data_IF_526516928703
#
_entry.id   IF_526516928703
#
_cell.length_a   1.000
_cell.length_b   1.000
_cell.length_c   1.000
_cell.angle_alpha   90.00
_cell.angle_beta   90.00
_cell.angle_gamma   90.00
#
_symmetry.space_group_name_H-M   'P 1'
#
loop_
_entity.id
_entity.type
_entity.pdbx_description
1 polymer ?
#
# COMPACT_ATOMS: atom_id res chain seq x y z
N UNK A 1 3.59 19.50 11.53
CA UNK A 1 3.14 18.53 10.61
C UNK A 1 2.91 19.57 9.66
N UNK A 2 3.55 18.64 8.63
CA UNK A 2 4.06 19.11 7.28
C UNK A 2 2.67 19.41 6.62
N UNK A 3 2.48 20.61 5.75
CA UNK A 3 1.12 21.38 5.21
C UNK A 3 0.70 19.95 4.11
N UNK A 4 1.37 19.01 3.83
CA UNK A 4 0.95 17.94 2.79
C UNK A 4 0.85 16.72 3.55
N UNK A 5 1.01 16.16 4.67
CA UNK A 5 1.03 15.64 5.89
C UNK A 5 -0.89 15.91 6.24
N UNK A 6 -1.07 17.16 6.72
CA UNK A 6 -2.03 17.74 7.19
C UNK A 6 -3.26 17.61 5.72
N UNK A 7 -3.20 18.05 4.79
CA UNK A 7 -3.87 17.76 4.08
C UNK A 7 -4.22 16.24 3.38
N UNK A 8 -3.23 15.15 3.54
CA UNK A 8 -3.24 13.79 3.36
C UNK A 8 -4.00 13.16 4.77
N UNK A 9 -4.11 13.79 5.75
CA UNK A 9 -5.08 13.24 6.97
C UNK A 9 -6.02 13.83 6.22
N UNK A 10 -6.36 15.42 6.25
CA UNK A 10 -7.61 15.93 5.69
C UNK A 10 -8.38 15.08 4.48
N UNK A 11 -8.06 14.73 3.48
CA UNK A 11 -8.27 13.86 2.55
C UNK A 11 -9.08 12.60 3.13
N UNK A 12 -8.02 12.43 3.99
CA UNK A 12 -8.47 10.68 4.46
C UNK A 12 -9.45 10.65 6.12
N UNK A 13 -9.65 12.09 6.38
CA UNK A 13 -10.24 11.94 7.70
C UNK A 13 -12.18 12.02 7.48
N UNK A 14 -12.49 12.59 6.27
CA UNK A 14 -14.03 12.08 6.23
C UNK A 14 -14.01 10.97 5.00
N UNK A 15 -14.16 9.87 5.56
CA UNK A 15 -14.64 8.64 4.90
C UNK A 15 -15.85 8.54 4.68
N UNK A 16 -15.99 9.19 3.17
CA UNK A 16 -17.45 8.72 2.35
C UNK A 16 -18.15 7.34 2.22
N UNK A 17 -18.78 7.18 3.39
CA UNK A 17 -19.35 5.73 3.42
C UNK A 17 -20.37 5.93 1.87
N UNK A 18 -20.49 4.36 1.12
CA UNK A 18 -21.29 4.15 0.56
C UNK A 18 -22.87 3.97 1.11
N UNK A 19 -23.57 4.52 0.22
CA UNK A 19 -25.06 4.65 0.31
C UNK A 19 -25.51 5.44 1.33
N UNK A 20 -25.09 6.69 2.03
CA UNK A 20 -25.71 7.93 2.43
C UNK A 20 -26.64 7.48 3.50
N UNK A 21 -28.04 7.45 3.88
CA UNK A 21 -28.55 6.92 5.21
C UNK A 21 -28.83 5.91 5.01
N UNK A 22 -28.64 4.76 4.35
CA UNK A 22 -28.58 3.28 4.47
C UNK A 22 -27.43 2.50 3.68
N UNK A 23 -26.23 2.94 4.36
CA UNK A 23 -25.04 2.13 3.69
C UNK A 23 -24.93 0.85 3.65
N UNK A 24 -24.41 0.74 2.13
CA UNK A 24 -24.32 -0.61 2.26
C UNK A 24 -23.40 -0.96 1.02
N UNK A 25 -22.25 -1.44 1.24
CA UNK A 25 -21.31 -1.77 0.30
C UNK A 25 -21.30 -3.26 0.07
N UNK A 26 -20.37 -3.85 -0.34
CA UNK A 26 -20.24 -5.28 0.00
C UNK A 26 -20.85 -5.87 1.01
N UNK A 27 -21.30 -7.55 0.76
CA UNK A 27 -22.66 -7.59 1.80
C UNK A 27 -21.12 -8.43 2.95
N UNK A 28 -20.11 -8.83 2.65
CA UNK A 28 -19.37 -9.04 4.08
C UNK A 28 -19.14 -8.19 5.10
N UNK A 29 -19.76 -6.71 4.29
CA UNK A 29 -19.56 -6.07 5.83
C UNK A 29 -20.95 -5.31 6.15
N UNK A 30 -21.79 -6.33 5.78
CA UNK A 30 -23.57 -6.06 6.65
C UNK A 30 -23.51 -5.73 7.65
N UNK A 31 -23.03 -6.81 8.16
CA UNK A 31 -23.27 -6.37 10.16
C UNK A 31 -22.52 -5.24 10.56
N UNK A 32 -21.35 -4.61 9.96
CA UNK A 32 -20.50 -3.70 10.82
C UNK A 32 -21.63 -2.02 9.94
N UNK A 33 -22.10 -2.14 8.63
CA UNK A 33 -23.42 -1.04 8.49
C UNK A 33 -24.16 -0.88 9.44
N UNK A 34 -24.63 -2.52 9.59
CA UNK A 34 -25.70 -2.42 10.32
C UNK A 34 -25.71 -2.15 11.82
N UNK A 35 -24.87 -1.86 12.60
CA UNK A 35 -24.24 -1.42 13.77
C UNK A 35 -23.94 0.37 13.05
N UNK A 36 -23.33 0.93 12.67
CA UNK A 36 -23.29 1.68 12.21
C UNK A 36 -24.41 2.35 12.21
N UNK A 37 -25.68 1.97 11.76
CA UNK A 37 -26.64 2.50 11.58
C UNK A 37 -27.73 2.90 12.70
N UNK A 38 -27.33 1.50 13.21
CA UNK A 38 -27.88 1.39 14.67
C UNK A 38 -27.75 2.75 15.96
N UNK A 39 -26.12 3.29 15.97
CA UNK A 39 -24.81 3.97 16.64
C UNK A 39 -25.15 5.00 15.67
N UNK A 40 -25.48 5.64 14.99
CA UNK A 40 -26.06 6.94 14.04
C UNK A 40 -26.67 7.64 14.74
N UNK A 41 -25.97 9.00 15.42
CA UNK A 41 -27.48 10.47 15.93
C UNK A 41 -27.45 10.50 14.58
N UNK A 42 -28.74 11.56 14.89
CA UNK A 42 -29.70 12.28 13.74
C UNK A 42 -29.13 13.17 13.39
N UNK A 43 -28.01 13.99 14.24
CA UNK A 43 -27.28 14.89 13.35
C UNK A 43 -26.36 14.49 12.36
N UNK A 44 -25.89 13.65 12.57
CA UNK A 44 -25.09 12.58 11.17
C UNK A 44 -25.99 11.94 10.75
N UNK A 45 -27.03 11.52 11.14
CA UNK A 45 -27.82 11.23 9.74
C UNK A 45 -28.12 12.09 8.88
N UNK A 46 -28.64 13.56 9.20
CA UNK A 46 -28.96 14.42 8.30
C UNK A 46 -27.71 14.43 7.49
N UNK A 47 -26.46 14.93 8.01
CA UNK A 47 -25.20 15.13 7.38
C UNK A 47 -24.91 14.12 6.25
N UNK A 48 -24.86 13.09 6.40
CA UNK A 48 -24.82 11.83 5.44
C UNK A 48 -25.77 11.85 4.38
N UNK A 49 -26.91 12.08 4.64
CA UNK A 49 -28.09 12.56 3.87
C UNK A 49 -27.93 13.61 2.76
N UNK A 50 -27.34 14.83 2.91
CA UNK A 50 -27.23 16.19 2.40
C UNK A 50 -25.85 15.79 1.57
N UNK A 51 -24.52 14.90 2.26
CA UNK A 51 -23.53 14.36 1.47
C UNK A 51 -24.05 13.33 -0.23
N UNK A 52 -25.01 12.90 0.67
CA UNK A 52 -25.71 11.74 -1.20
C UNK A 52 -25.84 12.73 -2.01
N UNK A 53 -26.91 13.87 -1.73
CA UNK A 53 -27.43 14.51 -2.20
C UNK A 53 -26.45 15.31 -2.95
N UNK A 54 -25.34 15.74 -2.28
CA UNK A 54 -24.27 16.55 -3.45
C UNK A 54 -23.40 15.37 -4.25
N UNK A 55 -23.24 14.29 -3.72
CA UNK A 55 -22.47 13.20 -4.47
C UNK A 55 -23.59 12.63 -5.76
N UNK A 56 -25.41 12.77 -5.72
CA UNK A 56 -25.78 12.41 -7.12
C UNK A 56 -26.08 13.70 -8.02
N UNK A 57 -25.90 14.49 -7.32
CA UNK A 57 -25.75 16.14 -8.10
C UNK A 57 -24.16 16.03 -8.93
N UNK A 58 -23.16 15.72 -8.02
CA UNK A 58 -21.91 15.86 -9.10
C UNK A 58 -21.39 14.51 -9.53
N UNK A 59 -22.28 13.38 -9.69
CA UNK A 59 -21.95 12.44 -10.70
C UNK A 59 -22.34 12.74 -11.95
N UNK A 60 -22.80 13.36 -12.51
CA UNK A 60 -22.83 13.53 -13.70
C UNK A 60 -21.74 14.18 -14.36
N UNK A 61 -21.60 14.78 -13.78
CA UNK A 61 -19.91 15.63 -14.37
C UNK A 61 -18.61 15.03 -14.28
N UNK A 62 -18.90 14.88 -12.99
CA UNK A 62 -17.47 13.42 -12.90
C UNK A 62 -17.82 12.45 -13.87
N UNK A 63 -18.73 11.51 -13.83
CA UNK A 63 -18.73 10.45 -15.11
C UNK A 63 -18.46 11.01 -16.32
N UNK A 64 -18.71 12.18 -16.64
CA UNK A 64 -18.44 12.87 -18.08
C UNK A 64 -16.60 13.40 -17.96
N UNK A 65 -15.79 13.77 -17.13
CA UNK A 65 -14.75 13.90 -16.99
C UNK A 65 -13.85 12.39 -17.10
N UNK A 66 -14.46 11.71 -16.24
CA UNK A 66 -13.91 10.18 -16.28
C UNK A 66 -14.09 9.82 -17.77
N UNK A 67 -15.06 9.71 -18.41
CA UNK A 67 -15.04 8.99 -20.08
C UNK A 67 -14.21 9.57 -20.47
N UNK A 68 -14.00 11.17 -20.53
CA UNK A 68 -12.79 12.38 -21.16
C UNK A 68 -11.07 11.71 -20.92
N UNK A 69 -11.60 11.22 -19.29
CA UNK A 69 -10.02 11.01 -19.20
C UNK A 69 -9.33 9.45 -19.31
N UNK A 70 -10.44 8.56 -19.92
CA UNK A 70 -10.13 7.11 -20.43
C UNK A 70 -10.38 7.07 -21.52
N UNK A 71 -10.46 7.75 -22.31
CA UNK A 71 -11.51 7.78 -23.83
C UNK A 71 -12.63 7.15 -23.85
N UNK A 72 -13.37 6.86 -22.81
CA UNK A 72 -14.90 6.06 -23.09
C UNK A 72 -15.38 6.72 -23.80
N UNK A 73 -16.78 6.27 -24.51
CA UNK A 73 -17.72 6.56 -25.45
C UNK A 73 -19.00 6.97 -24.49
N UNK A 74 -19.92 7.44 -25.31
CA UNK A 74 -21.00 7.70 -24.71
C UNK A 74 -21.78 6.86 -23.98
N UNK A 75 -22.09 5.58 -24.17
CA UNK A 75 -22.89 4.26 -23.98
C UNK A 75 -22.10 3.98 -22.62
N UNK A 76 -20.38 3.60 -22.63
CA UNK A 76 -20.13 3.60 -21.16
C UNK A 76 -20.51 4.73 -20.11
N UNK A 77 -20.74 6.05 -20.82
CA UNK A 77 -20.69 7.50 -19.93
C UNK A 77 -22.09 7.27 -19.17
N UNK A 78 -23.58 6.47 -20.15
CA UNK A 78 -24.51 6.57 -19.62
C UNK A 78 -24.44 5.36 -18.39
N UNK A 79 -24.08 3.77 -19.24
CA UNK A 79 -23.81 2.77 -17.59
C UNK A 79 -23.10 3.01 -16.97
N UNK A 80 -22.12 3.76 -16.51
CA UNK A 80 -21.47 4.02 -15.63
C UNK A 80 -22.11 5.08 -14.89
N UNK A 81 -22.67 6.05 -15.41
CA UNK A 81 -23.85 6.95 -14.42
C UNK A 81 -24.46 6.55 -14.03
N UNK A 82 -25.46 5.36 -14.36
CA UNK A 82 -26.37 4.92 -13.38
C UNK A 82 -25.91 3.28 -12.68
N UNK A 83 -24.66 2.93 -13.11
CA UNK A 83 -24.12 2.36 -12.27
C UNK A 83 -23.96 2.57 -10.79
N UNK A 84 -23.21 4.23 -11.04
CA UNK A 84 -22.49 4.87 -10.05
C UNK A 84 -23.95 5.88 -9.13
N UNK A 85 -25.17 6.03 -9.30
CA UNK A 85 -26.44 6.20 -8.87
C UNK A 85 -27.07 4.84 -8.05
N UNK A 86 -27.01 3.84 -8.65
CA UNK A 86 -27.64 2.88 -8.09
C UNK A 86 -26.52 2.13 -6.88
N UNK A 87 -25.33 2.21 -6.99
CA UNK A 87 -24.64 1.57 -6.11
C UNK A 87 -23.96 2.63 -5.32
N UNK A 88 -24.32 3.81 -5.38
CA UNK A 88 -23.11 5.05 -4.92
C UNK A 88 -21.42 4.72 -4.80
N UNK A 89 -21.24 5.22 -6.30
CA UNK A 89 -19.46 4.85 -6.21
C UNK A 89 -19.30 5.30 -7.00
N UNK A 90 -18.04 5.83 -7.10
CA UNK A 90 -17.02 7.32 -7.78
C UNK A 90 -17.51 6.39 -9.14
N UNK A 91 -17.47 7.17 -10.13
CA UNK A 91 -17.32 6.68 -11.74
C UNK A 91 -15.91 6.33 -12.20
N UNK A 92 -14.94 7.07 -11.36
CA UNK A 92 -13.31 6.37 -11.69
C UNK A 92 -13.03 5.36 -11.18
N UNK A 93 -13.77 4.41 -10.03
CA UNK A 93 -13.88 3.07 -9.76
C UNK A 93 -14.59 2.02 -10.92
N UNK A 94 -15.69 3.25 -11.09
CA UNK A 94 -16.37 1.72 -12.40
C UNK A 94 -15.09 1.50 -13.64
N UNK A 95 -14.50 2.62 -14.02
CA UNK A 95 -13.53 2.52 -15.02
C UNK A 95 -12.10 1.95 -14.64
N UNK A 96 -12.05 1.97 -13.29
CA UNK A 96 -10.47 1.10 -13.07
C UNK A 96 -10.62 0.10 -12.82
N UNK A 97 -11.51 -0.41 -12.48
CA UNK A 97 -11.54 -2.11 -12.49
C UNK A 97 -12.77 -2.49 -13.49
N UNK A 98 -13.09 -1.86 -14.66
CA UNK A 98 -13.71 -2.41 -15.57
C UNK A 98 -15.03 -3.06 -15.11
N UNK A 99 -16.11 -2.29 -14.35
CA UNK A 99 -17.27 -3.26 -13.76
C UNK A 99 -18.17 -2.51 -14.67
N UNK A 100 -18.94 -3.57 -15.60
CA UNK A 100 -20.07 -3.89 -16.56
C UNK A 100 -21.47 -3.89 -15.69
N UNK A 101 -21.61 -4.71 -14.18
CA UNK A 101 -22.50 -4.62 -13.53
C UNK A 101 -22.84 -4.48 -12.72
N UNK A 102 -23.71 -4.24 -11.80
CA UNK A 102 -23.86 -3.04 -10.18
C UNK A 102 -23.06 -4.45 -9.47
N UNK A 103 -24.26 -5.27 -9.42
CA UNK A 103 -23.61 -6.65 -8.51
C UNK A 103 -22.08 -7.04 -8.50
N UNK A 104 -21.11 -6.46 -9.46
CA UNK A 104 -19.95 -6.67 -9.11
C UNK A 104 -19.21 -6.37 -8.13
N UNK A 105 -20.06 -5.18 -7.59
CA UNK A 105 -19.10 -4.23 -6.84
C UNK A 105 -19.66 -4.51 -5.72
N UNK A 106 -20.48 -5.96 -5.07
CA UNK A 106 -20.54 -6.65 -4.10
C UNK A 106 -18.85 -7.32 -3.64
N UNK A 107 -18.32 -7.60 -4.21
CA UNK A 107 -16.84 -7.82 -3.91
C UNK A 107 -15.98 -6.92 -3.99
N UNK A 108 -15.98 -6.09 -4.44
CA UNK A 108 -15.31 -4.93 -4.01
C UNK A 108 -15.03 -4.08 -3.13
N UNK A 109 -13.90 -3.56 -1.86
CA UNK A 109 -13.34 -2.12 -1.01
C UNK A 109 -14.02 -0.81 -1.65
N UNK A 110 -14.53 -0.18 -1.62
CA UNK A 110 -14.39 0.78 -2.46
C UNK A 110 -13.69 2.04 -1.71
N UNK A 111 -12.65 2.47 -1.95
CA UNK A 111 -12.01 4.13 -2.03
C UNK A 111 -12.09 4.57 -0.54
N UNK A 112 -13.38 4.71 -0.32
CA UNK A 112 -14.17 5.78 0.41
C UNK A 112 -14.25 5.34 2.26
N UNK A 113 -14.25 3.46 1.76
CA UNK A 113 -14.35 2.97 2.99
C UNK A 113 -13.16 2.30 3.89
N UNK A 114 -12.02 1.79 2.51
CA UNK A 114 -10.96 1.47 3.21
C UNK A 114 -10.14 2.08 4.58
N UNK A 115 -9.91 3.21 4.55
CA UNK A 115 -9.64 4.42 5.53
C UNK A 115 -10.69 4.33 7.11
N UNK A 116 -11.70 3.78 6.60
CA UNK A 116 -13.11 3.62 7.55
C UNK A 116 -12.63 2.48 8.49
N UNK A 117 -12.40 1.55 7.75
CA UNK A 117 -12.15 0.05 7.73
C UNK A 117 -10.67 -0.03 8.77
N UNK A 118 -9.75 0.31 8.15
CA UNK A 118 -8.46 0.51 8.61
C UNK A 118 -8.15 1.26 10.26
N UNK A 119 -9.03 2.09 10.32
CA UNK A 119 -8.64 2.94 11.66
C UNK A 119 -9.46 2.11 12.32
N UNK A 120 -10.59 1.31 12.33
CA UNK A 120 -11.30 0.71 12.95
C UNK A 120 -10.35 -0.40 13.40
N UNK A 121 -9.63 -1.62 12.69
CA UNK A 121 -8.99 -2.83 12.86
C UNK A 121 -7.62 -2.34 13.50
N UNK A 122 -7.43 -1.21 12.46
CA UNK A 122 -5.25 -0.68 12.67
C UNK A 122 -5.50 0.32 13.26
N UNK A 123 -5.66 0.54 14.70
CA UNK A 123 -5.73 2.05 15.30
C UNK A 123 -4.58 2.71 15.42
N UNK A 124 -3.49 1.34 16.05
CA UNK A 124 -2.26 2.01 15.85
C UNK A 124 -1.48 2.28 14.58
N UNK A 125 -1.70 2.00 13.20
CA UNK A 125 -0.95 2.58 12.21
C UNK A 125 -1.59 3.97 12.26
N UNK A 126 -2.69 4.42 12.51
CA UNK A 126 -3.27 5.95 12.63
C UNK A 126 -3.02 6.16 13.71
N UNK A 127 -1.54 6.28 14.76
CA UNK A 127 -1.33 6.84 15.60
C UNK A 127 0.07 7.81 15.53
N UNK A 128 0.20 8.42 16.08
CA UNK A 128 1.84 8.91 15.56
C UNK A 128 3.60 8.22 16.64
N UNK A 129 3.03 7.20 17.08
CA UNK A 129 3.91 5.92 17.66
C UNK A 129 3.82 4.51 16.65
N UNK A 130 3.03 5.06 15.39
CA UNK A 130 3.46 4.01 14.37
C UNK A 130 4.60 3.59 14.36
N UNK A 131 5.12 2.54 14.31
CA UNK A 131 6.54 2.46 14.18
C UNK A 131 7.02 1.86 12.65
N UNK A 132 5.75 1.27 12.13
CA UNK A 132 5.76 1.53 10.14
C UNK A 132 5.87 2.42 9.57
N UNK A 133 6.05 3.75 10.24
CA UNK A 133 6.35 4.58 9.38
C UNK A 133 7.64 5.63 9.73
N UNK A 134 8.12 5.15 10.81
CA UNK A 134 9.30 5.77 10.87
C UNK A 134 10.67 4.65 10.52
N UNK A 135 11.24 4.96 9.61
CA UNK A 135 12.07 3.81 9.00
C UNK A 135 13.08 4.02 9.94
N UNK A 136 14.08 4.43 10.34
CA UNK A 136 14.83 4.18 11.55
C UNK A 136 14.32 3.11 12.70
N UNK A 137 13.36 3.80 13.12
CA UNK A 137 12.32 2.43 14.24
C UNK A 137 12.07 0.93 13.44
N UNK A 138 11.83 0.82 12.41
CA UNK A 138 11.33 0.25 11.87
C UNK A 138 12.53 -0.81 11.57
N UNK A 139 13.70 -0.49 10.90
CA UNK A 139 14.81 -1.46 10.58
C UNK A 139 15.47 -1.89 12.51
N UNK A 140 15.71 -0.67 13.18
CA UNK A 140 16.23 -1.10 14.52
C UNK A 140 15.12 -2.14 15.10
N UNK A 141 13.57 -2.40 14.69
CA UNK A 141 13.03 -3.34 15.62
C UNK A 141 12.94 -4.86 14.43
N UNK A 142 13.61 -4.49 13.07
CA UNK A 142 13.63 -5.75 12.49
C UNK A 142 15.21 -6.53 12.94
N UNK A 143 16.09 -5.71 13.25
CA UNK A 143 17.10 -6.21 13.66
C UNK A 143 16.91 -7.05 14.92
N UNK A 144 16.53 -6.49 15.84
CA UNK A 144 16.30 -6.79 17.00
C UNK A 144 15.68 -8.06 17.04
N UNK A 145 14.69 -8.52 15.96
CA UNK A 145 13.79 -9.92 15.72
C UNK A 145 14.79 -10.56 14.75
N UNK A 146 15.80 -10.48 14.12
CA UNK A 146 16.39 -11.22 13.71
C UNK A 146 15.83 -11.37 12.17
N UNK A 147 15.05 -10.58 11.44
CA UNK A 147 14.11 -9.78 10.09
C UNK A 147 15.32 -9.96 9.01
N UNK A 148 15.73 -10.16 7.88
CA UNK A 148 16.46 -9.84 6.66
C UNK A 148 15.53 -8.77 6.50
N UNK A 149 16.55 -7.74 6.08
CA UNK A 149 16.41 -5.91 6.01
C UNK A 149 17.67 -5.75 5.39
N UNK A 150 17.36 -4.15 4.62
CA UNK A 150 18.51 -3.35 4.28
C UNK A 150 19.60 -3.30 5.85
N UNK A 151 21.28 -3.77 5.38
CA UNK A 151 21.86 -3.17 6.16
C UNK A 151 21.89 -1.58 6.67
N UNK A 152 21.56 -1.04 7.47
CA UNK A 152 21.57 0.39 8.32
C UNK A 152 23.45 0.47 8.60
N UNK A 153 24.02 1.73 7.76
CA UNK A 153 24.99 2.07 7.72
C UNK A 153 25.23 3.24 8.88
N UNK A 154 23.92 3.86 9.13
CA UNK A 154 23.69 5.09 9.76
C UNK A 154 22.59 5.61 9.68
N UNK A 155 22.33 6.71 10.88
CA UNK A 155 21.50 7.91 11.26
C UNK A 155 21.85 8.86 10.91
N UNK A 156 21.25 10.04 10.74
CA UNK A 156 21.52 11.26 10.25
C UNK A 156 20.31 11.91 11.05
N UNK A 157 21.02 12.55 12.15
CA UNK A 157 19.64 13.46 12.74
C UNK A 157 20.93 14.80 13.60
N UNK A 158 20.73 15.87 12.88
CA UNK A 158 21.42 16.96 12.96
C UNK A 158 23.27 16.69 13.23
N UNK A 159 23.63 15.52 12.59
CA UNK A 159 24.67 14.57 12.72
C UNK A 159 24.56 13.15 12.61
N UNK A 160 26.01 12.79 12.43
CA UNK A 160 25.76 11.18 12.09
C UNK A 160 25.57 10.57 13.72
N UNK A 161 24.99 9.62 13.43
CA UNK A 161 24.74 8.44 14.53
C UNK A 161 24.78 7.02 13.82
N UNK A 162 25.62 5.92 15.02
CA UNK A 162 25.08 4.65 14.58
C UNK A 162 26.16 4.00 13.47
N UNK A 163 27.29 4.79 13.18
CA UNK A 163 28.13 4.79 11.97
C UNK A 163 28.87 3.05 11.91
N UNK A 164 28.55 2.58 11.01
CA UNK A 164 29.36 1.84 10.47
C UNK A 164 29.68 1.54 9.40
N UNK A 165 31.41 1.37 8.72
CA UNK A 165 31.73 1.54 7.62
C UNK A 165 31.06 -0.03 6.04
N UNK A 166 30.37 0.23 4.96
CA UNK A 166 29.79 0.04 4.23
C UNK A 166 30.73 -0.89 3.56
N UNK A 167 32.07 -0.84 3.48
CA UNK A 167 32.98 -1.98 2.76
C UNK A 167 32.64 -1.97 1.26
N UNK A 168 32.87 -1.11 0.43
CA UNK A 168 32.31 -1.58 -0.97
C UNK A 168 30.68 -1.45 -1.38
N UNK A 169 29.96 -1.73 -0.11
CA UNK A 169 28.28 -2.05 -0.71
C UNK A 169 27.77 -0.71 -0.84
N UNK A 170 26.95 -0.75 -2.58
CA UNK A 170 26.63 0.35 -2.76
C UNK A 170 25.66 0.64 -1.33
N UNK A 171 25.41 2.49 -0.91
CA UNK A 171 24.38 2.93 0.02
C UNK A 171 22.93 3.68 -1.32
N UNK A 172 22.29 4.15 -0.43
CA UNK A 172 21.08 4.61 -0.52
C UNK A 172 20.73 6.13 0.79
N UNK A 173 20.60 6.70 0.67
CA UNK A 173 19.70 7.91 1.72
C UNK A 173 18.22 7.74 1.88
N UNK A 174 17.67 8.01 2.77
CA UNK A 174 16.33 7.95 2.90
C UNK A 174 15.71 8.87 4.11
N UNK A 175 14.89 9.58 3.85
CA UNK A 175 14.39 10.19 5.37
C UNK A 175 13.80 9.21 5.84
N UNK A 176 13.48 9.51 6.97
CA UNK A 176 12.53 8.44 8.08
C UNK A 176 11.40 8.29 7.71
N UNK A 177 10.38 9.40 7.39
CA UNK A 177 9.53 10.07 7.40
C UNK A 177 9.54 10.09 5.90
N UNK A 178 7.63 9.85 4.72
CA UNK A 178 7.84 10.23 3.47
C UNK A 178 7.04 9.22 2.99
N UNK A 179 6.66 9.39 1.57
CA UNK A 179 5.43 8.62 0.66
C UNK A 179 6.30 8.45 -0.68
N UNK A 180 6.15 7.55 -1.62
CA UNK A 180 6.73 7.80 -2.80
C UNK A 180 8.25 8.40 -3.18
N UNK A 181 9.08 7.86 -2.50
CA UNK A 181 10.51 8.08 -2.69
C UNK A 181 11.09 9.77 -2.89
N UNK A 182 10.11 10.50 -2.59
CA UNK A 182 10.64 11.82 -2.40
C UNK A 182 11.88 11.76 -1.62
N UNK A 183 12.72 12.57 -1.84
CA UNK A 183 14.18 12.80 -0.96
C UNK A 183 15.00 11.29 -1.24
N UNK A 184 15.05 10.39 -1.96
CA UNK A 184 15.55 9.23 -1.77
C UNK A 184 16.65 9.43 -2.50
N UNK A 185 18.11 9.30 -2.41
CA UNK A 185 19.18 9.51 -2.78
C UNK A 185 20.14 8.30 -3.23
N UNK A 186 20.31 7.56 -4.51
CA UNK A 186 21.57 6.53 -4.81
C UNK A 186 22.81 7.11 -4.37
N UNK A 187 24.06 6.95 -3.41
CA UNK A 187 25.16 7.52 -2.75
C UNK A 187 26.30 7.01 -4.05
N UNK A 188 27.26 8.09 -4.20
CA UNK A 188 27.82 7.87 -4.94
C UNK A 188 29.36 6.83 -4.45
N UNK A 189 29.51 6.08 -5.48
CA UNK A 189 30.05 4.37 -4.81
C UNK A 189 30.86 4.78 -4.01
N UNK A 190 31.98 5.78 -4.35
CA UNK A 190 33.07 6.21 -3.30
C UNK A 190 32.80 6.51 -1.70
N UNK A 191 31.70 7.05 -1.34
CA UNK A 191 30.88 6.63 -0.27
C UNK A 191 30.90 5.61 0.76
N UNK A 192 30.97 4.52 -0.09
CA UNK A 192 30.78 3.45 0.55
C UNK A 192 32.38 2.65 0.81
N UNK A 193 33.44 3.43 0.63
CA UNK A 193 34.90 3.10 0.94
C UNK A 193 35.22 4.12 2.21
N UNK A 194 34.58 4.74 2.31
CA UNK A 194 34.67 5.77 3.83
C UNK A 194 34.56 4.91 4.62
N UNK A 195 35.65 4.99 5.35
CA UNK A 195 35.74 3.77 7.06
C UNK A 195 35.84 4.59 8.06
N UNK A 196 36.12 6.31 8.02
CA UNK A 196 36.22 7.35 8.91
C UNK A 196 34.70 8.01 8.81
N UNK A 197 33.94 8.42 10.10
CA UNK A 197 33.49 9.11 10.49
C UNK A 197 32.65 10.20 10.25
N UNK A 198 34.09 11.13 10.18
CA UNK A 198 34.27 12.43 9.95
C UNK A 198 33.84 12.98 8.53
N UNK A 199 34.94 11.96 7.80
CA UNK A 199 35.07 12.06 6.26
C UNK A 199 33.41 11.13 6.14
N UNK A 200 32.98 10.66 6.26
CA UNK A 200 31.84 9.68 5.76
C UNK A 200 30.91 10.89 6.11
N UNK A 201 30.63 11.68 7.28
CA UNK A 201 29.49 12.34 7.43
C UNK A 201 29.58 14.24 6.81
N UNK A 202 30.72 14.03 5.80
CA UNK A 202 31.04 15.44 5.15
C UNK A 202 31.04 14.50 3.45
N UNK A 203 31.10 13.48 3.23
CA UNK A 203 30.35 13.19 1.74
C UNK A 203 29.15 13.18 1.53
N UNK A 204 28.37 12.77 2.76
CA UNK A 204 26.78 12.56 2.53
C UNK A 204 26.26 13.85 2.56
N UNK A 205 26.89 15.19 3.38
CA UNK A 205 26.59 15.82 3.67
C UNK A 205 25.53 16.91 2.06
N UNK A 206 25.76 16.57 0.91
CA UNK A 206 24.56 17.40 -0.16
C UNK A 206 23.28 16.50 0.01
N UNK A 207 23.55 14.92 0.56
CA UNK A 207 22.27 14.42 0.26
C UNK A 207 21.27 14.56 1.74
N UNK A 208 21.66 15.24 2.37
CA UNK A 208 20.94 15.32 3.66
C UNK A 208 20.51 16.55 4.50
N UNK A 209 19.77 16.40 5.14
CA UNK A 209 19.31 18.31 5.75
C UNK A 209 19.07 17.70 7.21
N UNK A 210 19.13 18.79 7.96
CA UNK A 210 18.46 19.12 9.70
C UNK A 210 17.26 19.09 9.94
N UNK A 211 16.26 19.51 8.72
CA UNK A 211 15.11 19.57 8.65
C UNK A 211 14.17 18.14 8.94
N UNK A 212 14.84 16.73 8.88
CA UNK A 212 14.48 15.65 9.07
C UNK A 212 15.55 14.67 9.05
N UNK A 213 15.00 13.60 10.05
CA UNK A 213 16.21 12.23 9.92
C UNK A 213 16.04 11.31 9.03
N UNK A 214 17.37 11.13 8.88
CA UNK A 214 17.61 10.12 7.63
C UNK A 214 18.39 8.64 7.87
N UNK A 215 18.40 7.75 7.46
CA UNK A 215 18.89 6.41 6.88
C UNK A 215 19.39 6.22 6.67
N UNK A 216 20.78 5.88 6.41
CA UNK A 216 21.54 5.47 5.45
C UNK A 216 21.68 3.99 5.28
N UNK A 217 21.60 3.55 4.45
CA UNK A 217 21.60 1.90 4.05
C UNK A 217 21.65 1.45 2.99
N UNK A 218 22.26 -0.04 2.71
CA UNK A 218 22.36 -0.74 2.10
C UNK A 218 21.54 -0.53 0.66
N UNK A 219 22.24 -0.16 -0.37
CA UNK A 219 21.13 -0.06 -1.68
C UNK A 219 20.78 -1.76 -2.26
N UNK A 220 19.85 -2.28 -2.12
CA UNK A 220 19.68 -3.90 -2.61
C UNK A 220 19.35 -3.62 -3.92
N UNK A 221 19.97 -5.03 -4.68
CA UNK A 221 20.08 -5.53 -5.54
C UNK A 221 18.88 -6.28 -6.42
N UNK A 222 18.48 -6.47 -7.07
CA UNK A 222 17.47 -7.26 -7.58
C UNK A 222 18.07 -8.82 -7.52
N UNK A 223 17.23 -9.81 -7.63
CA UNK A 223 18.08 -11.10 -7.99
C UNK A 223 17.99 -11.12 -9.19
N UNK A 224 18.31 -11.94 -10.16
CA UNK A 224 18.71 -12.44 -11.54
C UNK A 224 17.70 -12.88 -12.23
N UNK A 225 17.08 -13.54 -11.54
CA UNK A 225 15.46 -13.94 -12.39
C UNK A 225 14.81 -12.46 -12.63
N UNK A 226 14.87 -11.68 -11.85
CA UNK A 226 14.19 -9.98 -11.87
C UNK A 226 14.80 -8.60 -12.73
N UNK A 227 16.12 -9.20 -13.05
CA UNK A 227 16.75 -8.30 -13.90
C UNK A 227 15.83 -7.39 -15.28
N UNK A 228 15.29 -8.29 -16.53
CA UNK A 228 14.35 -8.04 -17.17
C UNK A 228 13.32 -7.29 -16.83
N UNK A 229 12.42 -7.18 -15.46
CA UNK A 229 11.91 -6.72 -14.98
C UNK A 229 11.86 -5.61 -14.49
N UNK A 230 12.83 -5.44 -14.02
CA UNK A 230 12.92 -4.77 -12.78
C UNK A 230 14.40 -3.59 -13.18
N UNK A 231 14.77 -4.07 -14.42
CA UNK A 231 15.78 -2.48 -14.84
C UNK A 231 16.76 -1.81 -13.54
N UNK A 232 16.92 -0.67 -13.62
CA UNK A 232 17.73 0.10 -13.18
C UNK A 232 17.06 0.13 -11.21
N UNK A 233 15.81 -0.28 -11.10
CA UNK A 233 14.71 0.04 -9.82
C UNK A 233 14.90 -1.31 -8.77
N UNK A 234 14.83 -0.99 -7.86
CA UNK A 234 14.44 -2.35 -6.85
C UNK A 234 12.67 -2.80 -7.15
N UNK A 235 12.80 -4.09 -7.59
CA UNK A 235 11.04 -4.82 -7.66
C UNK A 235 11.06 -5.05 -6.42
N UNK A 236 9.64 -5.08 -6.06
CA UNK A 236 9.12 -5.53 -4.55
C UNK A 236 7.97 -6.00 -4.67
N UNK A 237 7.36 -7.19 -3.96
CA UNK A 237 6.05 -7.29 -4.29
C UNK A 237 5.48 -7.17 -2.81
N UNK A 238 4.60 -6.81 -2.68
CA UNK A 238 3.75 -5.66 -1.31
C UNK A 238 2.84 -7.52 -0.72
N UNK A 239 3.15 -7.68 0.09
CA UNK A 239 2.20 -9.52 0.72
C UNK A 239 1.66 -8.40 1.96
N UNK A 240 -0.08 -8.18 1.68
CA UNK A 240 -0.57 -8.03 2.74
C UNK A 240 -0.66 -9.43 3.52
N UNK A 241 -0.50 -9.26 5.31
CA UNK A 241 -0.90 -10.19 5.81
C UNK A 241 -2.03 -9.78 6.83
N UNK A 242 -2.85 -10.15 7.03
CA UNK A 242 -3.87 -9.92 8.66
C UNK A 242 -4.09 -11.05 9.25
N UNK A 243 -4.61 -10.61 10.90
CA UNK A 243 -4.85 -11.27 11.81
C UNK A 243 -6.10 -12.42 11.44
N UNK A 244 -5.71 -13.51 10.95
CA UNK A 244 -7.11 -14.76 11.31
C UNK A 244 -7.93 -14.85 12.10
N UNK A 245 -8.91 -15.37 12.71
CA UNK A 245 -9.47 -16.01 13.86
C UNK A 245 -9.05 -16.58 15.00
N UNK A 246 -7.69 -17.28 14.61
CA UNK A 246 -6.67 -18.03 15.56
C UNK A 246 -5.50 -16.70 16.10
N UNK A 247 -5.60 -15.30 15.60
CA UNK A 247 -5.08 -14.64 16.27
C UNK A 247 -3.89 -14.71 15.14
N UNK A 248 -3.20 -15.38 14.46
CA UNK A 248 -1.93 -15.64 13.53
C UNK A 248 -2.31 -15.11 12.37
N UNK A 249 -0.71 -14.65 11.88
CA UNK A 249 -0.97 -13.95 10.62
C UNK A 249 -1.42 -14.52 9.07
N UNK A 250 -2.22 -14.07 8.63
CA UNK A 250 -2.18 -14.92 7.46
C UNK A 250 -2.07 -13.82 5.83
N UNK A 251 -1.35 -14.27 4.80
CA UNK A 251 -1.35 -13.62 3.73
C UNK A 251 -2.72 -13.66 2.63
N UNK A 252 -3.21 -12.62 2.68
CA UNK A 252 -4.82 -11.97 1.90
C UNK A 252 -4.53 -11.94 0.85
N UNK A 253 -3.04 -10.52 0.81
CA UNK A 253 -3.23 -9.73 -1.08
C UNK A 253 -1.88 -9.79 -1.37
N UNK A 254 -1.59 -9.80 -2.72
CA UNK A 254 -0.26 -9.37 -3.16
C UNK A 254 -0.41 -9.11 -4.19
N UNK A 255 0.36 -7.93 -4.36
CA UNK A 255 0.85 -7.25 -5.26
C UNK A 255 2.53 -6.76 -5.68
N UNK A 256 2.95 -7.55 -7.11
CA UNK A 256 4.29 -7.07 -7.61
C UNK A 256 4.74 -5.87 -7.82
N UNK A 257 5.11 -5.13 -7.94
CA UNK A 257 5.56 -3.65 -8.52
C UNK A 257 7.01 -4.04 -9.15
N UNK A 258 6.84 -3.20 -10.64
CA UNK A 258 7.66 -2.97 -11.29
C UNK A 258 8.20 -1.68 -11.93
N UNK A 259 9.34 -1.33 -12.64
CA UNK A 259 9.09 0.20 -13.18
C UNK A 259 8.50 0.26 -14.79
N UNK A 260 8.07 0.71 -15.40
CA UNK A 260 7.76 0.38 -16.63
C UNK A 260 8.49 1.56 -17.76
N UNK A 261 9.96 2.01 -17.09
CA UNK A 261 10.61 3.27 -17.66
C UNK A 261 12.02 3.01 -17.63
N UNK A 262 13.05 3.60 -18.09
CA UNK A 262 14.40 3.57 -17.81
C UNK A 262 14.23 4.61 -17.04
N UNK A 263 15.27 4.99 -15.70
CA UNK A 263 15.45 6.23 -15.51
C UNK A 263 15.25 5.99 -13.89
N UNK A 264 15.83 7.15 -13.23
CA UNK A 264 16.54 6.94 -11.43
C UNK A 264 15.55 6.44 -10.84
N UNK A 265 15.92 5.18 -10.74
CA UNK A 265 16.06 4.50 -9.18
C UNK A 265 14.89 4.88 -8.28
N UNK A 266 13.95 5.05 -8.54
CA UNK A 266 12.55 5.05 -7.46
C UNK A 266 11.23 4.32 -8.24
N UNK A 267 11.08 3.72 -7.99
CA UNK A 267 9.82 3.14 -7.91
C UNK A 267 8.85 3.36 -7.68
N UNK A 268 8.64 4.22 -8.67
CA UNK A 268 7.23 5.01 -8.32
C UNK A 268 6.14 5.25 -9.31
N UNK A 269 4.98 4.30 -8.44
CA UNK A 269 3.57 4.12 -8.77
C UNK A 269 3.47 5.70 -9.55
N UNK A 270 3.15 6.42 -9.19
CA UNK A 270 2.83 8.08 -9.84
C UNK A 270 3.93 8.27 -11.06
N UNK A 271 4.58 7.57 -11.10
CA UNK A 271 5.70 7.97 -12.38
C UNK A 271 5.61 6.80 -13.13
N UNK A 272 4.38 5.92 -13.22
CA UNK A 272 3.99 5.16 -14.15
C UNK A 272 4.47 3.88 -14.32
N UNK A 273 4.70 2.60 -13.09
CA UNK A 273 4.94 1.90 -12.98
C UNK A 273 4.22 0.75 -13.13
N UNK A 274 4.61 -0.81 -13.53
CA UNK A 274 3.41 -1.43 -13.52
C UNK A 274 3.14 -2.13 -12.35
N UNK A 275 2.27 -2.61 -11.85
CA UNK A 275 1.46 -3.72 -10.96
C UNK A 275 0.93 -4.90 -11.52
N UNK A 276 1.08 -6.13 -10.90
CA UNK A 276 0.44 -7.09 -11.45
C UNK A 276 0.20 -8.50 -9.81
N UNK A 277 -1.00 -8.97 -10.18
CA UNK A 277 -1.49 -9.75 -9.09
C UNK A 277 0.17 -10.64 -9.15
N UNK A 278 0.48 -11.53 -7.98
CA UNK A 278 0.85 -12.83 -7.84
C UNK A 278 0.14 -13.83 -7.13
N UNK A 279 0.23 -14.95 -7.78
CA UNK A 279 -0.34 -16.34 -7.40
C UNK A 279 0.14 -16.63 -5.79
N UNK A 280 -0.77 -16.76 -5.04
CA UNK A 280 -0.23 -16.98 -3.76
C UNK A 280 0.60 -17.94 -3.47
N UNK A 281 0.09 -19.26 -3.65
CA UNK A 281 0.73 -20.60 -3.83
C UNK A 281 2.03 -21.26 -4.85
N UNK A 282 2.09 -20.36 -5.76
CA UNK A 282 3.53 -20.50 -6.54
C UNK A 282 4.61 -19.60 -7.21
N UNK A 283 3.24 -18.04 -6.46
CA UNK A 283 4.79 -16.91 -7.22
C UNK A 283 4.83 -16.46 -8.11
N UNK A 284 3.87 -16.96 -8.85
CA UNK A 284 3.51 -16.65 -10.60
C UNK A 284 2.67 -14.90 -10.60
N UNK A 285 3.29 -14.48 -11.90
CA UNK A 285 2.94 -13.11 -12.16
C UNK A 285 1.78 -13.28 -12.59
N UNK A 286 0.83 -12.60 -12.61
CA UNK A 286 -0.17 -12.21 -13.81
C UNK A 286 -0.01 -11.10 -15.17
N UNK A 287 -0.73 -10.83 -15.90
CA UNK A 287 -1.07 -10.06 -16.65
C UNK A 287 -1.07 -8.18 -15.29
N UNK A 288 0.32 -7.62 -16.22
CA UNK A 288 0.46 -6.36 -15.64
C UNK A 288 -0.27 -5.38 -15.96
N UNK A 289 -0.40 -4.45 -15.39
CA UNK A 289 -1.36 -3.42 -15.42
C UNK A 289 -0.45 -1.82 -15.00
N UNK A 290 -1.04 -0.29 -15.33
CA UNK A 290 -0.22 0.75 -14.55
C UNK A 290 -1.36 0.95 -13.31
N UNK A 291 -1.09 1.05 -12.75
CA UNK A 291 -1.21 1.37 -11.01
C UNK A 291 -2.47 2.26 -11.55
N UNK A 292 -2.33 3.34 -12.55
CA UNK A 292 -3.24 4.90 -12.72
C UNK A 292 -3.37 4.41 -14.03
N UNK A 293 -4.26 4.78 -14.63
CA UNK A 293 -4.46 4.81 -16.36
C UNK A 293 -5.19 3.77 -16.78
N UNK A 294 -4.87 3.02 -18.06
CA UNK A 294 -5.66 1.64 -18.78
C UNK A 294 -4.18 1.21 -19.46
N UNK A 295 -4.87 0.06 -19.65
CA UNK A 295 -3.80 -0.70 -20.37
C UNK A 295 -3.48 -2.16 -19.48
N UNK A 296 -3.28 -3.28 -20.40
CA UNK A 296 -2.87 -4.40 -20.29
C UNK A 296 -1.47 -4.63 -20.49
N UNK A 297 -0.67 -5.28 -20.08
CA UNK A 297 0.35 -5.27 -20.43
C UNK A 297 0.96 -6.99 -20.17
N UNK A 298 1.13 -7.85 -21.39
CA UNK A 298 1.65 -8.97 -21.38
C UNK A 298 3.40 -9.16 -21.73
N UNK A 299 4.07 -8.39 -22.18
CA UNK A 299 5.05 -8.02 -21.53
C UNK A 299 5.31 -6.48 -20.95
N UNK A 300 6.79 -6.97 -20.27
CA UNK A 300 7.31 -5.42 -19.96
C UNK A 300 7.97 -4.62 -21.68
N UNK A 301 7.26 -3.29 -20.87
CA UNK A 301 7.34 -2.60 -22.36
C UNK A 301 8.67 -1.93 -22.36
N UNK A 302 9.67 -2.09 -21.98
CA UNK A 302 11.04 -1.88 -22.12
C UNK A 302 11.97 -2.88 -22.68
N UNK A 303 12.09 -4.28 -21.56
CA UNK A 303 12.76 -4.71 -22.45
C UNK A 303 12.22 -6.55 -23.28
N UNK A 304 10.83 -6.39 -23.26
CA UNK A 304 10.06 -7.39 -23.66
C UNK A 304 9.58 -8.81 -23.21
N UNK A 305 10.42 -8.67 -21.88
CA UNK A 305 10.20 -10.13 -21.25
C UNK A 305 8.62 -10.23 -21.21
N UNK A 306 8.17 -11.15 -20.94
CA UNK A 306 6.95 -12.00 -21.09
C UNK A 306 6.53 -12.17 -19.46
N UNK A 307 5.73 -11.46 -18.89
CA UNK A 307 4.81 -11.57 -17.67
C UNK A 307 4.91 -12.65 -17.08
N UNK A 308 3.98 -13.68 -18.06
CA UNK A 308 3.24 -15.15 -18.26
C UNK A 308 4.36 -16.05 -17.11
N UNK A 309 5.45 -15.71 -17.65
CA UNK A 309 6.69 -16.66 -17.41
C UNK A 309 7.59 -16.23 -15.96
N UNK A 310 6.71 -14.93 -15.65
CA UNK A 310 7.54 -14.32 -14.04
C UNK A 310 6.96 -15.33 -12.75
N UNK A 311 7.98 -16.23 -12.57
CA UNK A 311 8.10 -16.77 -10.60
C UNK A 311 9.34 -15.90 -9.74
N UNK A 312 8.18 -15.55 -8.93
CA UNK A 312 8.75 -15.19 -7.81
C UNK A 312 10.25 -16.14 -7.49
N UNK A 313 11.32 -15.52 -7.37
CA UNK A 313 12.54 -16.06 -7.07
C UNK A 313 11.97 -16.69 -5.21
N UNK A 314 12.43 -17.36 -4.36
CA UNK A 314 12.18 -17.66 -3.05
C UNK A 314 11.04 -17.12 -2.39
N UNK A 315 9.87 -17.35 -3.24
CA UNK A 315 8.54 -17.29 -3.30
C UNK A 315 8.22 -17.55 -1.31
N UNK A 316 7.58 -18.92 -1.08
CA UNK A 316 7.53 -19.22 0.11
C UNK A 316 8.66 -18.84 1.18
N UNK A 317 10.13 -18.63 1.08
CA UNK A 317 10.54 -17.86 2.32
C UNK A 317 10.38 -16.45 2.36
N UNK A 318 9.59 -15.32 1.11
CA UNK A 318 9.30 -14.23 1.20
C UNK A 318 7.93 -14.26 2.03
N UNK A 319 6.92 -15.20 1.64
CA UNK A 319 5.42 -15.48 2.48
C UNK A 319 6.05 -15.49 3.88
N UNK A 320 6.85 -16.61 4.18
CA UNK A 320 7.38 -17.03 5.52
C UNK A 320 7.93 -15.68 6.64
N UNK A 321 8.91 -15.42 5.87
CA UNK A 321 9.26 -13.44 6.18
C UNK A 321 8.23 -13.09 6.76
N UNK A 322 6.93 -12.52 5.82
CA UNK A 322 6.33 -11.48 6.11
C UNK A 322 5.48 -12.11 6.91
N UNK A 323 5.21 -13.12 7.37
CA UNK A 323 4.31 -13.62 8.98
C UNK A 323 4.93 -13.89 9.70
N UNK A 324 6.32 -14.27 10.07
CA UNK A 324 7.14 -13.92 11.10
C UNK A 324 7.06 -12.36 10.99
N UNK A 325 8.12 -11.62 10.19
CA UNK A 325 7.48 -9.81 10.57
C UNK A 325 6.40 -9.91 11.33
N UNK A 326 5.35 -10.01 11.34
CA UNK A 326 4.14 -9.56 11.58
C UNK A 326 3.49 -10.41 12.96
N UNK A 327 4.01 -11.89 12.88
CA UNK A 327 3.67 -12.37 13.99
C UNK A 327 4.97 -11.66 15.46
N UNK A 328 5.62 -11.98 15.03
CA UNK A 328 7.36 -11.54 16.28
C UNK A 328 7.75 -10.34 16.20
N UNK A 329 7.64 -9.75 15.16
CA UNK A 329 8.14 -8.12 15.48
C UNK A 329 7.12 -6.93 15.02
N UNK A 330 5.82 -7.10 14.62
CA UNK A 330 4.83 -6.01 14.63
C UNK A 330 3.42 -6.77 15.19
N UNK A 331 3.05 -7.55 16.21
CA UNK A 331 2.21 -8.04 16.77
C UNK A 331 0.74 -7.23 16.95
N UNK A 332 1.06 -5.62 17.17
CA UNK A 332 0.62 -4.64 17.44
C UNK A 332 -0.76 -4.14 17.04
N UNK A 333 -0.22 -4.56 15.39
CA UNK A 333 -1.21 -4.08 14.08
C UNK A 333 -2.48 -5.98 13.76
N UNK A 334 -3.42 -5.24 13.08
CA UNK A 334 -4.04 -6.10 12.45
C UNK A 334 -3.70 -6.76 11.26
N UNK A 335 -3.59 -5.64 10.45
CA UNK A 335 -2.93 -5.43 9.20
C UNK A 335 -1.81 -4.96 8.89
N UNK A 336 -0.68 -5.57 7.64
CA UNK A 336 0.48 -4.90 7.01
C UNK A 336 0.61 -5.35 5.93
N UNK A 337 0.90 -4.43 5.17
CA UNK A 337 1.77 -4.79 3.85
C UNK A 337 2.97 -4.74 3.74
N UNK A 338 3.30 -5.76 3.79
CA UNK A 338 4.97 -6.11 3.51
C UNK A 338 5.69 -6.23 2.07
N UNK A 339 6.41 -4.68 2.15
CA UNK A 339 7.54 -4.27 0.73
C UNK A 339 8.72 -5.01 0.64
N UNK A 340 8.54 -6.54 0.22
CA UNK A 340 9.43 -7.68 0.49
C UNK A 340 9.93 -7.21 -1.16
N UNK A 341 11.95 -7.22 -1.04
CA UNK A 341 12.49 -7.09 -2.29
C UNK A 341 13.26 -8.47 -2.44
N UNK A 342 13.53 -9.10 -3.49
CA UNK A 342 13.98 -10.41 -3.45
C UNK A 342 15.39 -9.95 -3.83
N UNK A 343 16.21 -10.53 -3.71
CA UNK A 343 17.81 -10.07 -3.58
C UNK A 343 18.60 -11.56 -3.97
N UNK A 344 20.13 -10.96 -4.28
CA UNK A 344 20.83 -12.89 -4.31
C UNK A 344 21.21 -13.10 -3.24
N UNK A 345 21.14 -12.18 -1.75
CA UNK A 345 21.09 -12.99 -0.43
C UNK A 345 19.33 -13.24 0.03
N UNK A 346 18.47 -13.44 -0.42
CA UNK A 346 17.14 -13.79 -0.69
C UNK A 346 16.19 -13.16 -0.13
N UNK A 347 14.78 -12.89 -0.01
CA UNK A 347 14.05 -12.20 0.68
C UNK A 347 14.13 -11.24 1.64
N UNK A 348 14.05 -9.66 1.28
CA UNK A 348 14.14 -8.71 2.50
C UNK A 348 12.96 -7.75 3.07
N UNK A 349 12.70 -7.55 4.05
CA UNK A 349 11.83 -6.62 4.49
C UNK A 349 12.32 -5.20 3.98
N UNK A 350 11.90 -4.30 2.96
CA UNK A 350 12.02 -3.32 2.81
C UNK A 350 11.45 -2.12 3.38
N UNK A 351 10.06 -2.11 3.46
CA UNK A 351 9.17 -1.46 4.33
C UNK A 351 8.13 -2.16 4.85
N UNK A 352 7.51 -1.78 5.82
CA UNK A 352 5.84 -2.19 6.19
C UNK A 352 4.92 -1.20 6.21
N UNK A 353 3.47 -1.35 5.62
CA UNK A 353 3.10 -0.39 5.61
C UNK A 353 1.26 -0.64 6.42
N UNK A 354 0.68 0.00 7.43
CA UNK A 354 0.03 -0.30 8.07
C UNK A 354 -1.54 -0.16 7.64
N UNK A 355 -1.29 0.83 6.47
CA UNK A 355 -2.17 0.87 5.53
C UNK A 355 -2.05 0.76 3.87
N UNK A 356 -2.26 -0.61 3.58
CA UNK A 356 -1.35 -0.82 2.53
C UNK A 356 -2.36 -0.66 1.26
N UNK A 357 -4.09 0.01 1.62
CA UNK A 357 -4.60 -0.12 0.63
C UNK A 357 -4.63 -1.36 -0.27
N UNK A 358 -6.13 -1.06 -0.89
CA UNK A 358 -7.01 -2.35 -1.55
C UNK A 358 -7.19 -2.32 -2.88
N UNK A 359 -6.61 -0.47 -3.62
CA UNK A 359 -6.70 -0.39 -5.18
C UNK A 359 -5.91 -1.42 -5.96
N UNK A 360 -4.69 -1.27 -5.42
CA UNK A 360 -3.76 -1.88 -6.93
C UNK A 360 -4.14 -3.21 -6.23
N UNK A 361 -4.18 -4.23 -5.54
CA UNK A 361 -4.52 -5.91 -5.60
C UNK A 361 -6.03 -5.76 -6.34
N UNK A 362 -6.99 -4.84 -6.07
CA UNK A 362 -8.21 -5.14 -7.06
C UNK A 362 -7.32 -4.97 -7.93
N UNK A 363 -7.42 -3.66 -8.47
CA UNK A 363 -6.90 -3.15 -9.88
C UNK A 363 -5.99 -4.27 -10.53
N UNK A 364 -4.86 -5.15 -10.16
CA UNK A 364 -4.20 -5.99 -11.17
C UNK A 364 -4.82 -7.05 -11.19
N UNK A 365 -5.36 -7.53 -9.72
CA UNK A 365 -6.31 -9.42 -10.22
C UNK A 365 -7.32 -8.86 -10.63
N UNK A 366 -7.66 -7.53 -11.00
CA UNK A 366 -9.28 -7.94 -11.42
C UNK A 366 -10.36 -8.39 -10.90
N UNK A 367 -10.32 -8.87 -9.35
CA UNK A 367 -11.24 -9.36 -8.57
C UNK A 367 -11.34 -8.29 -7.23
N UNK A 368 -12.35 -8.20 -6.76
CA UNK A 368 -12.54 -7.22 -5.83
C UNK A 368 -12.11 -8.33 -4.55
N UNK A 369 -12.09 -7.08 -3.29
CA UNK A 369 -11.16 -8.24 -1.88
C UNK A 369 -11.78 -8.28 -1.30
N UNK A 370 -13.11 -7.70 -1.20
CA UNK A 370 -14.43 -7.83 -0.29
C UNK A 370 -15.09 -9.62 -0.49
N UNK A 371 -15.20 -9.82 -1.40
CA UNK A 371 -15.06 -11.48 -1.83
C UNK A 371 -14.34 -12.34 -1.68
N UNK A 372 -13.52 -11.80 -0.75
CA UNK A 372 -12.08 -12.94 -0.77
C UNK A 372 -11.91 -12.61 0.58
N UNK A 373 -10.61 -14.16 0.71
CA UNK A 373 -10.34 -14.70 2.29
C UNK A 373 -10.01 -12.91 3.30
N UNK A 374 -9.04 -11.82 2.29
CA UNK A 374 -9.42 -10.70 3.16
C UNK A 374 -10.41 -9.67 3.28
N UNK A 375 -11.48 -9.76 2.30
CA UNK A 375 -13.03 -9.80 3.08
C UNK A 375 -13.36 -10.01 4.27
N UNK A 376 -13.50 -11.68 4.33
CA UNK A 376 -13.75 -12.41 5.33
C UNK A 376 -13.13 -12.08 6.44
N UNK A 377 -11.68 -12.36 6.91
CA UNK A 377 -10.64 -11.68 7.48
C UNK A 377 -10.97 -10.00 8.16
N UNK A 378 -10.99 -9.46 7.38
CA UNK A 378 -11.71 -7.77 7.24
C UNK A 378 -13.06 -7.36 8.02
N UNK A 379 -14.25 -8.07 7.67
CA UNK A 379 -15.40 -8.30 8.55
C UNK A 379 -14.88 -9.16 9.96
N UNK A 380 -14.84 -10.00 10.00
CA UNK A 380 -13.89 -10.50 11.45
C UNK A 380 -13.63 -9.71 11.91
N UNK A 381 -12.14 -9.04 12.20
CA UNK A 381 -12.26 -7.97 12.57
C UNK A 381 -12.42 -6.84 13.29
N UNK A 382 -13.98 -6.16 12.05
CA UNK A 382 -14.28 -5.25 12.38
C UNK A 382 -15.45 -5.47 12.95
N UNK A 383 -15.81 -6.45 13.38
CA UNK A 383 -16.53 -7.26 14.57
C UNK A 383 -15.98 -7.29 15.84
N UNK A 384 -14.91 -7.95 15.85
CA UNK A 384 -14.19 -8.34 16.95
C UNK A 384 -13.46 -6.67 17.52
N UNK A 385 -13.12 -5.68 16.84
CA UNK A 385 -13.01 -4.53 16.99
C UNK A 385 -14.09 -3.83 18.01
N UNK A 386 -15.18 -3.73 17.21
CA UNK A 386 -16.60 -2.73 17.55
C UNK A 386 -17.16 -3.67 18.45
N UNK A 387 -17.11 -5.19 19.02
CA UNK A 387 -17.56 -5.44 20.51
C UNK A 387 -16.39 -5.53 21.19
N UNK A 388 -15.45 -5.73 20.98
CA UNK A 388 -14.57 -5.65 22.29
C UNK A 388 -14.59 -3.52 22.63
N UNK A 389 -14.90 -2.51 21.91
CA UNK A 389 -15.08 -1.40 22.46
C UNK A 389 -15.94 -1.31 22.90
N UNK A 390 -17.34 -1.60 22.51
CA UNK A 390 -18.35 -1.63 23.49
C UNK A 390 -18.32 -2.53 25.14
N UNK A 391 -17.62 -3.28 24.83
CA UNK A 391 -17.89 -3.61 26.02
C UNK A 391 -17.25 -2.88 27.17
N UNK A 392 -15.87 -2.19 26.93
CA UNK A 392 -15.27 -1.26 27.76
C UNK A 392 -15.68 0.17 27.90
N UNK A 393 -16.77 0.51 27.05
CA UNK A 393 -17.76 1.59 27.61
C UNK A 393 -18.69 1.25 28.33
N UNK A 394 -19.23 -0.04 28.60
CA UNK A 394 -20.25 -0.74 29.72
C UNK A 394 -19.28 -1.09 30.93
N UNK A 395 -17.86 -1.17 30.92
CA UNK A 395 -17.63 -1.27 32.27
C UNK A 395 -16.39 0.05 32.40
#
# INVERSE_FOLDING_TARGET
MHPAELAYYAKKAFALFPGGAEAASAPAFAAHYERRRRSRSSARAMLDRGIALGFAAWLPSRTFAVARKYGMDAQWERQALAIARERFVDPNDIALFRIERPEELDHYIRRFEDAGFNKIINSQGWSRACVLVDKAAFYRRCAAHGLPHPAVHAVYDRGLRDFRPARGHPLIAKPTHGEGGRGVALLPHAVSDITDQAAFAQAIAPYVDDRQVWVIQRALGNHAALADYAMDALATARLTTMRNETGEPELVSTVLRVPSLRGPVIDNMKAGGLIMPVDFETGRAGTACKGYGGGDYECHPVSGAAFGDLQLPDWEKAVALACRAHAAAFPEYTLIGWDIAFTPDGPMVVEGNAKPGVLMPQRSGRKGLAGQRYGELLAFNLERAETGRAGALAA
#
